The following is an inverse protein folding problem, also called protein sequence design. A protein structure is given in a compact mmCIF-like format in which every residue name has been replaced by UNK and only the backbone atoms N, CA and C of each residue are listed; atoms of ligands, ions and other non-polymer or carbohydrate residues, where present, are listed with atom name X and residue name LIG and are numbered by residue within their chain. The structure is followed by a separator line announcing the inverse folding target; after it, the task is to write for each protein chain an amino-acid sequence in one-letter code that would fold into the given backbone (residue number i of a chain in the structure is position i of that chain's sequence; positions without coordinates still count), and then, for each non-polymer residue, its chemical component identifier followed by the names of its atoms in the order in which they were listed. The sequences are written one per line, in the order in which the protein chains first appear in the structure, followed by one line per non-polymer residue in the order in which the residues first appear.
data_IF_798044406844
#
_entry.id   IF_798044406844
#
_cell.length_a   1.000
_cell.length_b   1.000
_cell.length_c   1.000
_cell.angle_alpha   90.00
_cell.angle_beta   90.00
_cell.angle_gamma   90.00
#
_symmetry.space_group_name_H-M   'P 1'
#
loop_
_entity.id
_entity.type
_entity.pdbx_description
1 polymer ?
#
# COMPACT_ATOMS: atom_id res chain seq x y z
N UNK A 1 -12.00 6.73 45.45
CA UNK A 1 -10.71 5.94 45.12
C UNK A 1 -10.98 5.67 43.85
N UNK A 2 -10.14 5.86 42.89
CA UNK A 2 -9.45 5.77 42.04
C UNK A 2 -10.08 4.56 41.11
N UNK A 3 -10.72 4.90 39.70
CA UNK A 3 -9.62 5.17 38.48
C UNK A 3 -9.43 3.72 37.83
N UNK A 4 -9.38 3.89 36.62
CA UNK A 4 -9.19 4.09 35.36
C UNK A 4 -9.77 4.46 33.77
N UNK A 5 -9.75 4.87 32.66
CA UNK A 5 -10.51 5.22 31.47
C UNK A 5 -9.82 4.01 30.96
N UNK A 6 -10.66 3.56 29.99
CA UNK A 6 -10.25 3.43 28.36
C UNK A 6 -11.61 3.26 27.67
N UNK A 7 -12.22 4.55 26.97
CA UNK A 7 -11.14 4.45 25.71
C UNK A 7 -12.46 4.18 24.27
N UNK A 8 -13.11 5.33 24.04
CA UNK A 8 -13.59 5.24 22.83
C UNK A 8 -12.97 5.33 21.61
N UNK A 9 -12.60 3.94 20.70
CA UNK A 9 -11.96 4.21 19.50
C UNK A 9 -12.99 3.71 18.52
N UNK A 10 -12.56 3.96 17.12
CA UNK A 10 -13.04 4.00 15.81
C UNK A 10 -14.37 3.87 16.03
N UNK A 11 -15.23 4.89 14.99
CA UNK A 11 -14.67 5.16 13.40
C UNK A 11 -15.95 5.78 12.34
N UNK A 12 -16.33 7.09 12.08
CA UNK A 12 -17.66 7.03 11.34
C UNK A 12 -16.55 7.65 10.09
N UNK A 13 -15.90 6.97 9.31
CA UNK A 13 -15.69 7.74 7.70
C UNK A 13 -16.91 6.84 6.98
N UNK A 14 -17.89 7.77 6.72
CA UNK A 14 -19.15 6.73 5.79
C UNK A 14 -18.77 6.95 4.10
N UNK A 15 -18.07 5.93 4.04
CA UNK A 15 -17.69 5.43 2.38
C UNK A 15 -19.25 5.55 2.13
N UNK A 16 -19.84 5.71 0.40
CA UNK A 16 -20.61 5.42 -0.17
C UNK A 16 -20.85 3.55 -0.75
N UNK A 17 -21.89 2.92 -0.40
CA UNK A 17 -22.42 1.75 -0.65
C UNK A 17 -22.30 0.95 -1.66
N UNK A 18 -21.10 0.02 -1.63
CA UNK A 18 -20.91 -0.86 -2.70
C UNK A 18 -20.27 -1.93 -2.45
N UNK A 19 -20.27 -2.75 -1.72
CA UNK A 19 -19.25 -4.03 -1.06
C UNK A 19 -20.31 -4.92 -1.39
N UNK A 20 -19.50 -6.14 -1.90
CA UNK A 20 -19.46 -7.21 -2.44
C UNK A 20 -18.99 -8.16 -1.61
N UNK A 21 -19.43 -9.16 -0.59
CA UNK A 21 -19.41 -9.70 0.41
C UNK A 21 -18.67 -11.07 -0.26
N UNK A 22 -17.67 -11.22 0.45
CA UNK A 22 -16.45 -11.99 0.12
C UNK A 22 -16.73 -13.58 0.77
N UNK A 23 -17.78 -13.31 1.92
CA UNK A 23 -18.25 -14.67 2.82
C UNK A 23 -17.03 -14.55 3.91
N UNK A 24 -17.14 -15.70 4.64
CA UNK A 24 -16.67 -15.80 5.89
C UNK A 24 -15.75 -17.02 6.14
N UNK A 25 -14.68 -16.96 6.96
CA UNK A 25 -13.61 -17.47 6.93
C UNK A 25 -13.68 -18.42 8.54
N UNK A 26 -13.86 -19.83 8.05
CA UNK A 26 -13.98 -21.08 9.15
C UNK A 26 -12.66 -21.72 9.41
N UNK A 27 -11.82 -21.97 10.07
CA UNK A 27 -10.62 -22.76 10.49
C UNK A 27 -10.84 -23.34 11.75
N UNK A 28 -10.43 -24.23 11.79
CA UNK A 28 -10.56 -25.54 12.75
C UNK A 28 -9.66 -26.06 12.97
N UNK A 29 -8.78 -26.62 13.74
CA UNK A 29 -7.54 -27.20 13.92
C UNK A 29 -8.02 -28.08 15.22
N UNK A 30 -6.51 -28.66 15.48
CA UNK A 30 -5.98 -29.70 16.71
C UNK A 30 -4.59 -29.30 16.92
N UNK A 31 -4.33 -29.51 18.21
CA UNK A 31 -3.07 -29.28 18.63
C UNK A 31 -2.57 -30.28 18.94
N UNK A 32 -1.16 -30.50 19.16
CA UNK A 32 -0.48 -31.78 18.94
C UNK A 32 -0.61 -32.57 20.38
N UNK A 33 -1.15 -31.96 21.32
CA UNK A 33 -2.15 -32.50 22.63
C UNK A 33 -3.78 -32.76 22.16
N UNK A 34 -4.28 -32.71 21.00
CA UNK A 34 -5.40 -33.07 21.05
C UNK A 34 -6.46 -31.71 21.22
N UNK A 35 -6.09 -30.14 21.68
CA UNK A 35 -6.92 -29.39 21.77
C UNK A 35 -7.42 -28.81 20.35
N UNK A 36 -8.67 -28.62 20.39
CA UNK A 36 -9.56 -27.79 19.28
C UNK A 36 -9.50 -26.84 19.25
N UNK A 37 -8.89 -26.23 18.51
CA UNK A 37 -9.12 -24.68 18.16
C UNK A 37 -10.21 -23.90 16.73
N UNK A 38 -10.68 -22.95 16.92
CA UNK A 38 -11.75 -22.59 15.83
C UNK A 38 -11.05 -21.46 15.91
N UNK A 39 -11.47 -21.01 14.61
CA UNK A 39 -11.00 -19.38 14.33
C UNK A 39 -12.43 -19.27 13.66
N UNK A 40 -12.91 -17.96 13.72
CA UNK A 40 -14.54 -17.65 12.87
C UNK A 40 -14.52 -16.29 12.56
N UNK A 41 -13.59 -15.58 11.74
CA UNK A 41 -13.97 -14.44 11.28
C UNK A 41 -15.86 -13.72 11.11
N UNK A 42 -15.38 -12.39 11.08
CA UNK A 42 -16.88 -11.72 10.82
C UNK A 42 -16.73 -11.87 9.03
N UNK A 43 -17.80 -11.44 8.34
CA UNK A 43 -17.94 -11.63 7.29
C UNK A 43 -17.39 -11.04 6.83
N UNK A 44 -15.71 -10.86 5.71
CA UNK A 44 -15.44 -9.59 4.76
C UNK A 44 -15.86 -9.17 3.99
N UNK A 45 -16.15 -7.75 4.29
CA UNK A 45 -16.66 -6.91 3.34
C UNK A 45 -15.58 -6.09 2.39
N UNK A 46 -15.73 -6.39 1.50
CA UNK A 46 -14.93 -6.22 0.02
C UNK A 46 -15.00 -4.05 0.12
N UNK A 47 -14.26 -3.71 1.00
CA UNK A 47 -14.38 -2.25 -0.16
C UNK A 47 -13.46 -2.23 -1.39
N UNK A 48 -14.14 -1.87 -1.87
CA UNK A 48 -13.63 -1.52 -3.50
C UNK A 48 -12.42 -0.60 -3.45
N UNK A 49 -11.10 -0.44 -3.73
CA UNK A 49 -10.47 0.52 -3.18
C UNK A 49 -10.85 1.88 -3.97
N UNK A 50 -11.49 3.05 -3.88
CA UNK A 50 -12.11 4.22 -4.42
C UNK A 50 -10.54 4.37 -5.05
N UNK A 51 -10.31 3.77 -6.27
CA UNK A 51 -9.18 3.62 -6.67
C UNK A 51 -8.64 5.18 -7.42
N UNK A 52 -9.56 6.22 -7.67
CA UNK A 52 -9.64 7.04 -7.69
C UNK A 52 -9.39 7.67 -9.33
N UNK A 53 -8.81 8.75 -10.08
CA UNK A 53 -8.57 8.97 -11.75
C UNK A 53 -7.13 8.12 -11.55
N UNK A 54 -6.17 7.41 -10.92
CA UNK A 54 -4.97 6.94 -10.65
C UNK A 54 -5.21 5.53 -9.51
N UNK A 55 -5.01 4.58 -10.55
CA UNK A 55 -4.40 3.26 -9.22
C UNK A 55 -2.98 3.17 -9.38
N UNK A 56 -2.24 2.77 -8.34
CA UNK A 56 -0.89 2.02 -8.24
C UNK A 56 -0.99 0.69 -8.18
N UNK A 57 0.01 -0.65 -8.39
CA UNK A 57 -0.04 -1.36 -8.02
C UNK A 57 1.30 -1.64 -8.30
N UNK A 58 1.57 -2.93 -7.31
CA UNK A 58 3.04 -3.90 -7.66
C UNK A 58 3.12 -4.81 -8.44
N UNK A 59 3.75 -4.77 -9.57
CA UNK A 59 4.07 -6.02 -10.45
C UNK A 59 5.60 -6.50 -10.18
N UNK A 60 6.71 -5.96 -8.95
CA UNK A 60 7.71 -6.83 -8.87
C UNK A 60 8.17 -6.29 -7.53
N UNK A 61 7.99 -7.42 -6.35
CA UNK A 61 8.64 -6.84 -4.88
C UNK A 61 9.58 -8.17 -4.76
N UNK A 62 10.32 -8.20 -3.66
CA UNK A 62 11.29 -9.42 -3.17
C UNK A 62 10.58 -9.45 -2.28
N UNK A 63 10.39 -11.02 -1.85
CA UNK A 63 9.61 -11.24 -0.69
C UNK A 63 10.59 -10.90 0.57
N UNK A 64 11.70 -11.10 -0.02
CA UNK A 64 13.31 -10.81 1.52
C UNK A 64 14.07 -10.13 0.49
N UNK A 65 14.52 -8.88 1.66
CA UNK A 65 15.79 -8.16 1.11
C UNK A 65 17.03 -7.89 2.04
N UNK A 66 18.17 -7.94 2.28
CA UNK A 66 18.88 -7.68 3.29
C UNK A 66 19.49 -6.48 3.54
N UNK A 67 19.84 -6.12 5.07
CA UNK A 67 20.10 -4.74 5.29
C UNK A 67 21.34 -4.77 4.48
N UNK A 68 21.42 -2.97 4.47
CA UNK A 68 22.32 -2.20 3.40
C UNK A 68 22.42 -3.16 2.16
N UNK A 69 21.98 -3.90 1.55
CA UNK A 69 21.55 -4.10 0.02
C UNK A 69 20.27 -3.46 -0.50
N UNK A 70 20.79 -2.94 -1.53
CA UNK A 70 19.64 -2.52 -2.24
C UNK A 70 18.93 -3.51 -3.16
N UNK A 71 17.47 -3.43 -3.59
CA UNK A 71 16.61 -4.23 -4.10
C UNK A 71 15.56 -2.90 -4.95
N UNK A 72 15.03 -3.74 -5.59
CA UNK A 72 14.10 -2.85 -7.14
C UNK A 72 13.15 -3.65 -6.77
N UNK A 73 11.95 -2.71 -6.62
CA UNK A 73 10.45 -2.70 -6.76
C UNK A 73 10.36 -2.41 -8.33
N UNK A 74 9.27 -3.00 -8.94
CA UNK A 74 8.74 -2.54 -10.02
C UNK A 74 7.34 -2.13 -9.58
N UNK A 75 7.37 -1.10 -9.76
CA UNK A 75 5.15 -0.45 -9.70
C UNK A 75 4.52 0.25 -11.16
N UNK A 76 3.19 0.13 -11.17
CA UNK A 76 2.35 0.29 -12.35
C UNK A 76 1.45 1.36 -12.30
N UNK A 77 1.67 2.18 -12.20
CA UNK A 77 -0.20 3.05 -12.78
C UNK A 77 -0.78 3.18 -13.79
N UNK A 78 -1.56 3.44 -13.22
CA UNK A 78 -3.18 3.27 -13.97
C UNK A 78 -3.68 4.49 -13.99
N UNK A 79 -4.33 5.07 -15.02
CA UNK A 79 -5.22 5.89 -15.46
C UNK A 79 -6.43 5.18 -15.47
N UNK A 80 -7.29 5.63 -14.64
CA UNK A 80 -8.63 4.97 -14.35
C UNK A 80 -9.53 6.01 -14.78
N UNK A 81 -9.40 7.27 -15.15
CA UNK A 81 -9.68 8.58 -15.72
C UNK A 81 -10.20 8.62 -17.35
N UNK A 82 -11.25 9.04 -17.59
CA UNK A 82 -11.11 9.63 -19.11
C UNK A 82 -10.78 10.57 -19.65
N UNK A 83 -9.69 11.12 -19.24
CA UNK A 83 -8.64 12.10 -19.47
C UNK A 83 -7.59 11.81 -19.62
N UNK A 84 -6.64 12.52 -19.84
CA UNK A 84 -4.94 12.44 -19.92
C UNK A 84 -4.49 12.86 -18.56
N UNK A 85 -3.74 12.59 -18.07
CA UNK A 85 -3.34 13.26 -16.96
C UNK A 85 -1.98 13.29 -17.44
N UNK A 86 -1.06 14.43 -16.81
CA UNK A 86 0.85 14.74 -16.81
C UNK A 86 1.79 14.47 -15.35
N UNK A 87 2.23 13.19 -15.38
CA UNK A 87 2.67 12.69 -13.75
C UNK A 87 3.86 13.22 -13.79
N UNK A 88 4.34 13.91 -12.75
CA UNK A 88 5.82 13.75 -12.08
C UNK A 88 5.45 12.59 -10.53
N UNK A 89 6.26 12.11 -10.33
CA UNK A 89 6.77 11.14 -9.56
C UNK A 89 7.45 11.75 -8.43
N UNK A 90 7.22 11.82 -7.62
CA UNK A 90 7.97 12.57 -6.55
C UNK A 90 8.06 11.58 -5.13
N UNK A 91 9.43 10.91 -4.83
CA UNK A 91 9.71 10.48 -3.38
C UNK A 91 10.05 11.06 -1.69
N UNK A 92 9.04 10.80 -1.00
CA UNK A 92 8.94 11.47 0.35
C UNK A 92 9.52 10.84 1.38
N UNK A 93 10.94 10.32 2.01
CA UNK A 93 11.91 9.61 2.51
C UNK A 93 11.17 9.79 4.28
N UNK A 94 10.58 10.76 4.56
CA UNK A 94 10.29 11.45 6.01
C UNK A 94 9.31 10.12 6.38
N UNK A 95 8.74 9.10 5.97
CA UNK A 95 7.70 8.18 6.57
C UNK A 95 8.52 6.93 7.18
N UNK A 96 8.97 6.71 6.44
CA UNK A 96 9.96 5.07 6.58
C UNK A 96 11.35 5.05 6.66
N UNK A 97 11.83 5.31 8.23
CA UNK A 97 13.09 5.67 8.69
C UNK A 97 13.92 3.95 8.19
N UNK A 98 13.44 3.03 8.21
CA UNK A 98 14.27 1.99 8.18
C UNK A 98 14.54 1.36 6.63
N UNK A 99 14.09 2.12 5.67
CA UNK A 99 14.11 1.85 3.52
C UNK A 99 14.13 3.34 3.87
N UNK A 100 15.27 3.65 3.07
CA UNK A 100 15.93 5.02 2.80
C UNK A 100 15.30 4.29 0.71
N UNK A 101 14.68 5.44 0.74
CA UNK A 101 14.16 6.08 -1.49
C UNK A 101 15.29 6.51 -2.01
N UNK A 102 16.65 5.12 -2.57
CA UNK A 102 17.23 5.47 -3.50
C UNK A 102 17.15 6.06 -4.66
N UNK A 103 16.13 6.37 -5.34
CA UNK A 103 15.48 6.85 -6.59
C UNK A 103 15.57 7.87 -6.90
N UNK A 104 15.67 8.58 -8.10
CA UNK A 104 15.63 10.17 -8.08
C UNK A 104 14.49 10.52 -7.95
N UNK A 105 13.45 11.57 -7.30
CA UNK A 105 12.38 12.42 -7.39
C UNK A 105 12.17 13.26 -8.10
N UNK A 106 11.34 13.34 -8.12
CA UNK A 106 10.74 14.48 -9.35
C UNK A 106 11.10 14.30 -10.66
N UNK A 107 10.93 12.84 -10.95
CA UNK A 107 11.00 12.40 -12.39
C UNK A 107 9.71 12.26 -13.23
N UNK A 108 9.47 13.27 -14.56
CA UNK A 108 8.85 13.01 -15.30
C UNK A 108 8.40 11.59 -15.83
N UNK A 109 6.81 10.92 -15.16
CA UNK A 109 6.39 9.81 -15.86
C UNK A 109 6.15 10.56 -17.20
N UNK A 110 6.07 11.74 -17.18
CA UNK A 110 5.08 12.36 -18.77
C UNK A 110 3.51 12.18 -18.99
N UNK A 111 2.86 12.77 -20.20
CA UNK A 111 1.43 11.99 -20.23
C UNK A 111 1.05 10.81 -20.00
N UNK A 112 -0.21 10.35 -19.69
CA UNK A 112 -0.38 9.32 -19.72
C UNK A 112 -2.01 9.08 -19.77
N UNK A 113 -2.40 8.45 -20.91
CA UNK A 113 -3.43 8.72 -22.03
C UNK A 113 -4.36 8.06 -20.81
N UNK A 114 -6.25 8.18 -21.19
CA UNK A 114 -6.80 7.77 -20.67
C UNK A 114 -7.26 6.28 -20.55
N UNK A 115 -7.15 5.24 -19.84
CA UNK A 115 -6.86 3.64 -19.66
C UNK A 115 -5.99 3.04 -19.94
N UNK A 116 -4.95 4.54 -19.97
CA UNK A 116 -3.69 3.28 -20.07
C UNK A 116 -2.72 3.23 -18.75
N UNK A 117 -1.43 2.46 -18.85
CA UNK A 117 -0.55 2.32 -18.31
C UNK A 117 0.89 2.70 -18.30
N UNK A 118 1.36 2.82 -16.88
CA UNK A 118 3.09 3.24 -17.18
C UNK A 118 3.73 2.48 -16.23
N UNK A 119 5.17 1.87 -16.37
CA UNK A 119 5.65 1.12 -15.33
C UNK A 119 7.00 2.03 -14.70
N UNK A 120 7.23 2.07 -13.76
CA UNK A 120 8.42 2.53 -13.04
C UNK A 120 9.11 1.85 -12.41
N UNK A 121 10.55 1.79 -11.99
CA UNK A 121 10.95 1.22 -10.89
C UNK A 121 11.27 1.99 -10.07
N UNK A 122 11.79 1.50 -8.07
CA UNK A 122 11.67 2.12 -7.53
C UNK A 122 13.29 1.24 -6.76
N UNK A 123 14.52 2.11 -6.40
CA UNK A 123 15.61 1.43 -5.57
C UNK A 123 15.31 1.77 -4.64
N UNK A 124 15.65 0.90 -3.50
CA UNK A 124 15.52 1.33 -2.23
C UNK A 124 16.66 0.20 -1.11
N UNK A 125 17.13 1.07 -0.43
CA UNK A 125 17.89 0.37 0.74
C UNK A 125 17.39 0.11 2.02
N UNK A 126 17.02 -1.14 2.50
CA UNK A 126 16.79 -1.30 3.87
C UNK A 126 17.41 -1.19 4.97
N UNK A 127 17.50 -0.39 6.07
CA UNK A 127 18.50 -0.28 7.12
C UNK A 127 18.45 -0.80 8.44
N UNK A 128 17.10 -1.40 8.32
CA UNK A 128 17.09 -1.77 10.01
C UNK A 128 16.22 -3.37 9.14
N UNK A 129 16.58 -4.43 10.06
CA UNK A 129 15.84 -5.67 10.09
C UNK A 129 14.07 -5.88 10.28
N UNK A 130 13.91 -6.46 9.96
CA UNK A 130 12.12 -6.86 10.33
C UNK A 130 11.27 -6.66 9.35
N UNK A 131 9.87 -6.83 9.29
CA UNK A 131 9.52 -6.81 7.99
C UNK A 131 8.55 -5.01 8.07
N UNK A 132 9.42 -4.66 6.29
CA UNK A 132 9.06 -3.45 6.34
C UNK A 132 8.27 -2.60 5.40
N UNK A 133 7.30 -2.02 5.85
CA UNK A 133 6.43 -1.40 4.82
C UNK A 133 6.71 -0.96 3.81
N UNK A 134 6.41 -0.38 2.22
CA UNK A 134 6.98 0.47 1.48
C UNK A 134 5.91 1.58 1.56
N UNK A 135 6.23 2.83 1.46
CA UNK A 135 5.74 4.10 1.36
C UNK A 135 6.37 5.20 1.20
N UNK A 136 5.77 6.36 0.80
CA UNK A 136 6.46 7.66 0.59
C UNK A 136 6.46 7.70 -1.14
N UNK A 137 5.73 6.99 -1.78
CA UNK A 137 5.09 7.51 -3.20
C UNK A 137 4.56 8.39 -3.32
N UNK A 138 4.61 9.43 -4.44
CA UNK A 138 3.85 10.76 -4.07
C UNK A 138 3.72 10.67 -6.21
N UNK A 139 2.75 10.65 -6.52
CA UNK A 139 2.50 11.24 -7.92
C UNK A 139 1.70 12.34 -7.88
N UNK A 140 2.18 13.21 -8.68
CA UNK A 140 1.59 14.83 -8.96
C UNK A 140 0.91 14.69 -10.05
N UNK A 141 -0.44 15.01 -10.49
CA UNK A 141 -1.33 15.45 -11.92
C UNK A 141 -0.96 16.97 -12.26
N UNK A 142 0.18 17.32 -12.97
CA UNK A 142 0.27 18.77 -12.88
C UNK A 142 -0.75 19.53 -14.20
N UNK A 143 -2.04 19.12 -14.23
CA UNK A 143 -2.66 19.60 -15.20
C UNK A 143 -3.93 19.97 -13.90
N UNK A 144 -4.53 18.78 -13.36
CA UNK A 144 -5.64 19.36 -12.12
C UNK A 144 -4.51 19.82 -10.70
N UNK A 145 -3.35 20.09 -10.81
CA UNK A 145 -2.68 20.67 -9.46
C UNK A 145 -2.89 19.45 -8.01
N UNK A 146 -2.97 18.36 -8.42
CA UNK A 146 -3.64 17.26 -7.78
C UNK A 146 -2.31 15.98 -7.54
N UNK A 147 -1.87 16.05 -5.85
CA UNK A 147 -1.02 14.78 -5.79
C UNK A 147 -1.80 13.35 -5.06
N UNK A 148 -1.30 12.25 -5.92
CA UNK A 148 -1.96 11.19 -5.53
C UNK A 148 -0.55 10.23 -4.25
N UNK A 149 -1.32 10.51 -3.00
CA UNK A 149 -0.62 9.86 -2.15
C UNK A 149 -0.30 8.22 -2.04
N UNK A 150 0.56 7.43 -1.72
CA UNK A 150 0.52 5.97 -1.67
C UNK A 150 1.52 5.60 -1.31
N UNK A 151 1.01 4.96 0.13
CA UNK A 151 1.51 4.54 1.35
C UNK A 151 0.81 3.33 1.72
N UNK A 152 2.45 2.05 2.24
CA UNK A 152 1.70 0.99 2.66
C UNK A 152 1.34 -0.03 2.01
N UNK A 153 2.11 0.66 0.49
CA UNK A 153 1.71 -0.27 -0.84
C UNK A 153 2.15 -2.12 -0.77
N UNK A 154 3.36 -2.04 -0.29
CA UNK A 154 3.49 -3.65 -0.01
C UNK A 154 5.14 -3.49 1.38
N UNK A 155 4.80 -4.86 1.44
CA UNK A 155 5.85 -5.06 2.52
C UNK A 155 6.94 -6.19 2.18
N UNK A 156 7.97 -5.99 2.46
CA UNK A 156 9.63 -6.44 2.38
C UNK A 156 9.82 -7.09 3.80
N UNK A 157 10.51 -8.36 3.52
CA UNK A 157 10.92 -9.01 5.12
C UNK A 157 12.67 -8.55 5.11
N UNK A 158 12.97 -8.04 5.98
CA UNK A 158 14.67 -7.73 5.97
C UNK A 158 15.45 -8.21 6.88
N UNK A 159 16.42 -9.42 6.05
CA UNK A 159 16.90 -9.82 6.95
C UNK A 159 18.76 -9.57 7.56
#
# INVERSE_FOLDING_TARGET
MCGSKNQKCSEFFRFPSGGTSIGKLDMVWRTNMGERGRLQTSALQRMAPGYGDLRLTIEKVPATAKVRQTFEVICRLHNCSDRSLDLVLTLDGSLQPALVLCSTSGVQLGQLPPNSTVDFTLELLPVIPGLQSISGIRVNDTFLKRTYEHDDIAQVFVT
#
